data_IF_974636270438
#
_entry.id   IF_974636270438
#
_cell.length_a   1.000
_cell.length_b   1.000
_cell.length_c   1.000
_cell.angle_alpha   90.00
_cell.angle_beta   90.00
_cell.angle_gamma   90.00
#
_symmetry.space_group_name_H-M   'P 1'
#
loop_
_entity.id
_entity.type
_entity.pdbx_description
1 polymer ?
#
# COMPACT_ATOMS: atom_id res chain seq x y z
N UNK A 1 6.56 -37.30 16.54
CA UNK A 1 7.23 -35.84 17.24
C UNK A 1 5.89 -35.11 16.94
N UNK A 2 5.60 -34.59 18.35
CA UNK A 2 4.24 -33.43 18.13
C UNK A 2 4.35 -32.11 17.52
N UNK A 3 5.94 -31.34 17.53
CA UNK A 3 6.17 -30.46 17.01
C UNK A 3 6.40 -30.22 15.43
N UNK A 4 6.12 -31.09 14.44
CA UNK A 4 6.27 -31.42 13.20
C UNK A 4 5.24 -31.48 13.25
N UNK A 5 3.77 -32.04 13.64
CA UNK A 5 2.54 -31.86 13.28
C UNK A 5 1.62 -30.59 13.04
N UNK A 6 0.75 -30.42 12.86
CA UNK A 6 0.25 -28.98 12.21
C UNK A 6 1.18 -28.05 11.28
N UNK A 7 2.26 -28.37 11.05
CA UNK A 7 3.59 -27.59 9.87
C UNK A 7 2.76 -27.58 8.59
N UNK A 8 2.50 -26.26 7.66
CA UNK A 8 2.29 -26.49 6.72
C UNK A 8 3.29 -27.07 5.72
N UNK A 9 2.84 -27.41 4.77
CA UNK A 9 3.66 -28.01 3.78
C UNK A 9 4.73 -27.42 2.88
N UNK A 10 4.96 -25.61 2.95
CA UNK A 10 5.61 -24.91 2.43
C UNK A 10 6.55 -25.10 3.95
N UNK A 11 6.52 -24.90 4.83
CA UNK A 11 7.22 -25.16 6.09
C UNK A 11 8.61 -26.09 6.24
N UNK A 12 7.74 -27.40 6.02
CA UNK A 12 8.39 -28.82 5.74
C UNK A 12 9.00 -28.80 4.97
N UNK A 13 8.92 -28.35 3.61
CA UNK A 13 9.71 -28.29 2.28
C UNK A 13 11.06 -27.34 2.58
N UNK A 14 10.95 -26.02 3.10
CA UNK A 14 11.69 -25.13 3.38
C UNK A 14 13.19 -25.97 4.16
N UNK A 15 12.16 -26.55 5.50
CA UNK A 15 13.06 -27.70 6.66
C UNK A 15 13.56 -28.41 5.88
N UNK A 16 13.00 -29.20 5.05
CA UNK A 16 14.07 -30.36 4.40
C UNK A 16 14.80 -29.39 3.24
N UNK A 17 15.37 -28.90 2.95
CA UNK A 17 15.94 -28.12 1.84
C UNK A 17 17.23 -27.82 2.64
N UNK A 18 16.57 -26.92 3.72
CA UNK A 18 17.80 -26.49 4.77
C UNK A 18 18.84 -27.60 5.70
N UNK A 19 17.54 -28.49 5.94
CA UNK A 19 18.82 -30.07 6.48
C UNK A 19 19.51 -30.73 5.06
N UNK A 20 19.21 -30.40 3.96
CA UNK A 20 20.20 -30.92 3.01
C UNK A 20 19.55 -32.32 2.63
N UNK A 21 18.43 -32.76 2.41
CA UNK A 21 17.51 -33.62 2.28
C UNK A 21 16.98 -33.52 1.04
N UNK A 22 17.17 -34.28 0.23
CA UNK A 22 16.20 -34.64 -0.92
C UNK A 22 15.25 -34.70 -1.29
N UNK A 23 14.12 -33.83 -1.76
CA UNK A 23 12.89 -33.95 -1.30
C UNK A 23 12.15 -34.32 -2.66
N UNK A 24 11.37 -34.73 -3.19
CA UNK A 24 10.56 -35.10 -4.22
C UNK A 24 9.51 -34.47 -4.20
N UNK A 25 9.20 -33.77 -5.83
CA UNK A 25 7.62 -33.00 -5.72
C UNK A 25 6.48 -34.10 -5.07
N UNK A 26 6.55 -34.97 -5.25
CA UNK A 26 5.33 -35.90 -5.09
C UNK A 26 5.25 -36.11 -3.24
N UNK A 27 6.10 -35.82 -2.85
CA UNK A 27 6.22 -35.94 -1.03
C UNK A 27 4.65 -35.35 -0.45
N UNK A 28 4.36 -36.39 0.24
CA UNK A 28 3.36 -35.60 1.29
C UNK A 28 4.11 -35.48 2.86
N UNK A 29 3.16 -34.38 3.29
CA UNK A 29 3.38 -33.76 4.52
C UNK A 29 3.90 -35.50 5.41
N UNK A 30 3.17 -35.81 5.55
CA UNK A 30 3.71 -37.43 6.27
C UNK A 30 5.04 -37.92 6.21
N UNK A 31 5.30 -37.85 4.94
CA UNK A 31 6.57 -38.66 4.33
C UNK A 31 7.97 -37.27 4.63
N UNK A 32 7.47 -36.02 4.41
CA UNK A 32 8.32 -34.89 4.71
C UNK A 32 8.66 -35.31 6.21
N UNK A 33 7.55 -35.60 7.39
CA UNK A 33 7.96 -35.63 8.59
C UNK A 33 8.74 -36.93 8.98
N UNK A 34 8.50 -38.26 7.84
CA UNK A 34 9.05 -39.44 7.74
C UNK A 34 10.82 -39.06 7.96
N UNK A 35 11.21 -38.32 6.86
CA UNK A 35 12.15 -38.16 6.22
C UNK A 35 13.05 -37.38 6.94
N UNK A 36 12.71 -36.43 7.97
CA UNK A 36 13.42 -35.88 8.85
C UNK A 36 13.70 -36.23 10.01
N UNK A 37 12.88 -37.24 10.68
CA UNK A 37 12.97 -37.93 11.78
C UNK A 37 13.88 -39.56 11.55
N UNK A 38 14.22 -39.82 9.91
CA UNK A 38 14.92 -40.68 9.87
C UNK A 38 16.22 -40.85 9.51
N UNK A 39 16.25 -39.00 9.26
CA UNK A 39 17.94 -38.37 8.92
C UNK A 39 19.00 -39.25 9.86
N UNK A 40 20.14 -39.29 9.30
CA UNK A 40 20.68 -39.48 10.60
C UNK A 40 21.84 -39.08 11.81
N UNK A 41 21.10 -37.42 10.67
CA UNK A 41 21.52 -36.31 11.75
C UNK A 41 20.60 -35.83 12.22
N UNK A 42 19.60 -36.80 12.56
CA UNK A 42 18.34 -35.76 13.35
C UNK A 42 18.71 -35.71 14.85
N UNK A 43 18.88 -34.23 14.89
CA UNK A 43 18.66 -33.55 16.38
C UNK A 43 16.87 -32.54 16.69
N UNK A 44 16.32 -33.35 17.40
CA UNK A 44 15.48 -32.85 17.56
C UNK A 44 14.96 -31.42 18.03
N UNK A 45 15.94 -30.73 18.99
CA UNK A 45 16.03 -29.56 19.59
C UNK A 45 16.19 -28.34 18.50
N UNK A 46 17.32 -29.03 17.20
CA UNK A 46 17.69 -27.95 16.13
C UNK A 46 16.63 -28.00 15.29
N UNK A 47 16.27 -29.08 14.84
CA UNK A 47 15.04 -29.34 14.28
C UNK A 47 14.09 -28.47 14.37
N UNK A 48 13.48 -28.41 15.63
CA UNK A 48 12.61 -27.70 16.29
C UNK A 48 12.78 -26.42 16.14
N UNK A 49 13.77 -25.95 16.26
CA UNK A 49 14.30 -24.77 16.21
C UNK A 49 14.43 -23.81 14.85
N UNK A 50 14.85 -24.91 13.62
CA UNK A 50 15.12 -24.11 12.69
C UNK A 50 13.63 -23.95 11.93
N UNK A 51 12.95 -25.05 12.94
CA UNK A 51 11.39 -25.12 11.68
C UNK A 51 10.56 -23.66 12.24
N UNK A 52 10.60 -23.28 13.52
CA UNK A 52 10.24 -22.17 14.62
C UNK A 52 10.50 -20.85 13.62
N UNK A 53 12.18 -20.88 13.67
CA UNK A 53 12.76 -19.36 12.85
C UNK A 53 11.72 -19.58 11.68
N UNK A 54 11.60 -20.80 10.91
CA UNK A 54 11.44 -20.70 9.22
C UNK A 54 9.71 -20.17 9.45
N UNK A 55 8.95 -20.63 10.33
CA UNK A 55 7.25 -20.12 10.78
C UNK A 55 7.82 -18.35 10.87
N UNK A 56 8.45 -18.15 11.79
CA UNK A 56 8.83 -16.19 12.41
C UNK A 56 9.10 -15.45 11.24
N UNK A 57 10.12 -16.33 10.20
CA UNK A 57 10.30 -15.42 8.98
C UNK A 57 9.21 -14.97 8.17
N UNK A 58 8.91 -16.44 7.99
CA UNK A 58 6.92 -16.52 6.64
C UNK A 58 6.20 -15.40 7.70
N UNK A 59 6.06 -15.29 9.33
CA UNK A 59 5.38 -13.84 9.61
C UNK A 59 5.19 -12.81 9.07
N UNK A 60 6.41 -12.50 9.38
CA UNK A 60 7.74 -11.49 9.12
C UNK A 60 7.21 -10.86 7.68
N UNK A 61 7.51 -11.85 6.72
CA UNK A 61 7.39 -11.48 5.19
C UNK A 61 5.89 -11.34 5.33
N UNK A 62 4.56 -11.94 5.54
CA UNK A 62 3.44 -11.48 5.54
C UNK A 62 3.08 -10.20 5.82
N UNK A 63 3.85 -9.94 7.28
CA UNK A 63 3.61 -8.71 7.97
C UNK A 63 4.43 -7.40 7.09
N UNK A 64 5.38 -7.25 6.16
CA UNK A 64 6.04 -6.78 5.51
C UNK A 64 5.43 -6.32 4.35
N UNK A 65 4.52 -7.37 3.69
CA UNK A 65 3.58 -7.30 2.69
C UNK A 65 2.11 -6.49 3.17
N UNK A 66 2.12 -6.71 3.92
CA UNK A 66 0.82 -6.01 4.58
C UNK A 66 1.04 -4.43 5.03
N UNK A 67 2.49 -4.42 5.52
CA UNK A 67 2.78 -2.95 5.54
C UNK A 67 2.82 -1.88 4.45
N UNK A 68 3.65 -2.44 3.09
CA UNK A 68 3.94 -2.05 1.74
C UNK A 68 2.56 -1.57 1.48
N UNK A 69 1.33 -2.59 1.61
CA UNK A 69 -0.09 -2.38 0.84
C UNK A 69 -0.25 -1.24 1.62
N UNK A 70 -0.69 -0.99 2.95
CA UNK A 70 -1.02 -0.08 3.70
C UNK A 70 -0.05 1.14 3.21
N UNK A 71 0.94 1.43 3.04
CA UNK A 71 2.01 2.17 2.58
C UNK A 71 1.25 2.81 1.16
N UNK A 72 1.30 2.08 0.29
CA UNK A 72 0.94 2.38 -0.97
C UNK A 72 -0.54 3.11 -0.93
N UNK A 73 -1.96 2.35 -0.04
CA UNK A 73 -3.24 2.95 0.07
C UNK A 73 -2.84 4.42 0.56
N UNK A 74 -1.91 4.54 1.43
CA UNK A 74 -1.65 6.19 2.03
C UNK A 74 -1.23 7.00 0.94
N UNK A 75 0.36 6.83 -0.05
CA UNK A 75 0.64 7.13 -0.77
C UNK A 75 -0.73 7.51 -1.71
N UNK A 76 -1.91 6.67 -2.12
CA UNK A 76 -2.32 7.25 -3.46
C UNK A 76 -3.57 8.21 -2.97
N UNK A 77 -3.84 7.93 -1.38
CA UNK A 77 -4.78 8.81 -0.74
C UNK A 77 -4.40 10.22 -0.77
N UNK A 78 -2.90 10.40 -0.26
CA UNK A 78 -2.29 11.68 -0.13
C UNK A 78 -2.46 12.20 -1.99
N UNK A 79 -1.95 11.74 -3.05
CA UNK A 79 -2.26 11.90 -3.89
C UNK A 79 -3.60 12.93 -4.71
N UNK A 80 -4.32 11.81 -4.59
CA UNK A 80 -5.73 12.23 -4.54
C UNK A 80 -6.29 13.24 -3.93
N UNK A 81 -6.23 13.57 -2.61
CA UNK A 81 -6.02 14.83 -1.67
C UNK A 81 -5.17 15.96 -2.63
N UNK A 82 -3.95 16.14 -2.92
CA UNK A 82 -3.29 17.02 -3.57
C UNK A 82 -3.71 17.38 -4.72
N UNK A 83 -4.48 16.20 -5.63
CA UNK A 83 -4.75 16.70 -7.26
C UNK A 83 -6.66 17.42 -6.82
N UNK A 84 -7.43 17.06 -5.81
CA UNK A 84 -8.82 17.32 -5.16
C UNK A 84 -8.49 19.38 -4.77
N UNK A 85 -7.55 19.16 -3.78
CA UNK A 85 -6.63 21.01 -3.54
C UNK A 85 -6.43 21.26 -5.14
N UNK A 86 -5.76 21.06 -5.53
CA UNK A 86 -5.40 21.47 -7.27
C UNK A 86 -6.67 22.04 -7.71
N UNK A 87 -7.11 21.27 -7.97
CA UNK A 87 -8.41 21.58 -8.69
C UNK A 87 -9.36 22.27 -8.24
N UNK A 88 -9.35 22.37 -6.56
CA UNK A 88 -10.11 23.45 -6.04
C UNK A 88 -9.64 25.00 -6.42
N UNK A 89 -8.22 24.97 -6.54
CA UNK A 89 -7.18 25.95 -6.51
C UNK A 89 -8.26 26.67 -7.86
N UNK A 90 -7.47 25.76 -8.96
CA UNK A 90 -7.59 26.18 -10.30
C UNK A 90 -9.80 26.69 -10.33
N UNK A 91 -10.47 26.11 -9.74
CA UNK A 91 -11.81 26.54 -10.06
C UNK A 91 -11.87 28.07 -9.33
N UNK A 92 -11.24 28.30 -7.76
CA UNK A 92 -11.43 29.49 -6.95
C UNK A 92 -10.23 30.39 -7.94
N UNK A 93 -9.62 30.43 -8.59
CA UNK A 93 -8.66 31.24 -9.41
C UNK A 93 -9.75 31.44 -10.81
N UNK A 94 -10.37 30.75 -11.11
CA UNK A 94 -10.87 31.38 -12.19
C UNK A 94 -12.30 32.18 -12.24
N UNK A 95 -13.11 31.86 -10.48
CA UNK A 95 -13.99 32.40 -10.25
C UNK A 95 -13.61 34.25 -9.80
N UNK A 96 -12.43 34.02 -9.42
CA UNK A 96 -12.25 35.64 -9.05
C UNK A 96 -11.19 36.34 -10.13
N UNK A 97 -11.05 35.69 -11.49
CA UNK A 97 -10.49 36.32 -12.44
C UNK A 97 -11.98 37.17 -13.01
N UNK A 98 -13.28 35.95 -13.33
CA UNK A 98 -14.40 36.36 -13.34
C UNK A 98 -15.18 37.30 -12.98
N UNK A 99 -15.00 37.32 -11.44
CA UNK A 99 -15.15 38.14 -10.65
C UNK A 99 -14.66 39.57 -10.68
N UNK A 100 -13.35 39.50 -11.09
CA UNK A 100 -12.58 41.16 -11.49
C UNK A 100 -12.93 41.39 -13.18
N UNK A 101 -13.20 40.42 -13.94
CA UNK A 101 -13.75 41.37 -15.15
C UNK A 101 -14.94 41.22 -15.19
N UNK A 102 -15.94 41.05 -14.75
CA UNK A 102 -16.89 41.80 -14.04
C UNK A 102 -17.02 43.27 -13.68
N UNK A 103 -16.35 43.37 -12.51
CA UNK A 103 -16.38 44.31 -12.05
C UNK A 103 -15.25 45.77 -12.72
N UNK A 104 -14.80 45.51 -13.85
CA UNK A 104 -13.48 45.73 -14.35
C UNK A 104 -14.24 46.53 -15.79
N UNK A 105 -15.72 46.35 -16.23
CA UNK A 105 -16.62 46.70 -17.40
C UNK A 105 -16.87 48.21 -16.97
N UNK A 106 -16.66 49.12 -17.99
CA UNK A 106 -17.16 50.72 -17.94
C UNK A 106 -18.08 50.58 -17.56
N UNK A 107 -18.41 51.39 -16.18
CA UNK A 107 -19.34 52.05 -15.91
C UNK A 107 -19.71 53.09 -16.90
N UNK A 108 -21.12 52.35 -18.50
CA UNK A 108 -21.80 53.76 -19.26
C UNK A 108 -21.36 55.04 -18.58
N UNK A 109 -20.85 56.15 -18.84
CA UNK A 109 -21.01 57.37 -18.65
C UNK A 109 -22.09 57.63 -18.80
N UNK A 110 -23.29 57.91 -18.37
CA UNK A 110 -24.10 58.62 -17.97
C UNK A 110 -23.94 59.90 -18.87
N UNK A 111 -23.91 60.40 -20.19
CA UNK A 111 -23.85 61.64 -20.65
C UNK A 111 -25.50 62.38 -19.83
N UNK A 112 -24.99 63.08 -18.95
CA UNK A 112 -26.08 64.67 -18.98
C UNK A 112 -25.85 65.67 -19.86
N UNK A 113 -26.69 65.53 -20.47
CA UNK A 113 -27.10 66.32 -21.23
C UNK A 113 -27.27 67.93 -20.64
N UNK A 114 -26.38 68.59 -20.88
CA UNK A 114 -26.18 70.12 -20.84
C UNK A 114 -27.48 71.12 -21.12
N UNK A 115 -28.25 71.49 -20.11
CA UNK A 115 -29.41 71.89 -20.10
C UNK A 115 -28.52 73.92 -20.03
N UNK A 116 -28.74 74.40 -21.56
CA UNK A 116 -28.46 75.22 -21.56
C UNK A 116 -29.39 76.38 -20.36
N UNK A 117 -28.49 77.31 -19.29
CA UNK A 117 -28.93 78.33 -18.91
C UNK A 117 -29.36 79.55 -19.98
N UNK A 118 -30.90 79.64 -19.52
CA UNK A 118 -31.46 81.16 -20.38
C UNK A 118 -31.58 81.87 -18.87
N UNK A 119 -31.14 83.03 -18.94
CA UNK A 119 -31.40 84.18 -18.24
C UNK A 119 -32.57 85.06 -18.69
N UNK A 120 -33.09 85.23 -17.81
CA UNK A 120 -33.99 86.68 -17.71
C UNK A 120 -34.48 86.89 -16.48
#
# INVERSE_FOLDING_TARGET
>A
MAYLAGSKMEDLLLLTEELGLTVKKEFKVKQLHKLVIESPSYDEEFTRELLGSIKEEREKEFEREREKERKREREEEEREEYERERDRASELQKLELEVRAASAQPVESMHIPDRPAKSE
#
